data_IF_629960889274
#
_entry.id   IF_629960889274
#
_cell.length_a   1.000
_cell.length_b   1.000
_cell.length_c   1.000
_cell.angle_alpha   90.00
_cell.angle_beta   90.00
_cell.angle_gamma   90.00
#
_symmetry.space_group_name_H-M   'P 1'
#
loop_
_entity.id
_entity.type
_entity.pdbx_description
1 polymer ?
#
# COMPACT_ATOMS: atom_id res chain seq x y z
N UNK A 1 1.26 -28.41 -9.87
CA UNK A 1 1.23 -27.08 -11.39
C UNK A 1 2.17 -26.77 -10.71
N UNK A 2 3.18 -26.35 -11.23
CA UNK A 2 4.45 -25.75 -10.81
C UNK A 2 4.16 -24.03 -11.01
N UNK A 3 3.97 -22.87 -10.06
CA UNK A 3 3.97 -22.21 -10.35
C UNK A 3 5.82 -21.64 -10.38
N UNK A 4 5.52 -20.49 -11.05
CA UNK A 4 7.19 -19.72 -11.80
C UNK A 4 7.85 -19.26 -10.68
N UNK A 5 8.87 -19.93 -9.87
CA UNK A 5 9.43 -19.24 -8.98
C UNK A 5 10.35 -18.31 -8.96
N UNK A 6 9.77 -17.06 -9.06
CA UNK A 6 10.27 -15.95 -9.52
C UNK A 6 10.18 -15.50 -7.78
N UNK A 7 11.79 -16.19 -7.24
CA UNK A 7 12.38 -15.31 -5.87
C UNK A 7 12.59 -13.76 -6.50
N UNK A 8 11.62 -12.69 -5.63
CA UNK A 8 12.03 -11.48 -5.56
C UNK A 8 13.77 -11.63 -5.23
N UNK A 9 14.54 -10.82 -5.87
CA UNK A 9 15.92 -10.32 -5.37
C UNK A 9 15.08 -9.04 -3.65
N UNK A 10 15.62 -9.85 -2.51
CA UNK A 10 15.42 -8.75 -1.43
C UNK A 10 16.40 -7.87 -1.19
N UNK A 11 17.05 -8.11 -1.95
CA UNK A 11 18.27 -6.72 -2.23
C UNK A 11 17.68 -5.84 -3.04
N UNK A 12 16.72 -5.85 -4.31
CA UNK A 12 16.39 -4.88 -4.97
C UNK A 12 14.63 -4.24 -4.33
N UNK A 13 14.14 -5.14 -3.37
CA UNK A 13 13.08 -4.88 -2.52
C UNK A 13 13.52 -3.71 -1.71
N UNK A 14 14.92 -4.16 -1.08
CA UNK A 14 15.00 -3.58 0.54
C UNK A 14 15.72 -1.83 -0.01
N UNK A 15 15.89 -1.87 -1.35
CA UNK A 15 16.94 -0.68 -2.41
C UNK A 15 15.11 -0.04 -2.44
N UNK A 16 14.46 -0.47 -3.21
CA UNK A 16 13.24 0.14 -3.36
C UNK A 16 12.44 0.70 -2.06
N UNK A 17 12.34 0.09 -1.01
CA UNK A 17 11.68 0.40 0.15
C UNK A 17 12.88 1.24 0.95
N UNK A 18 13.82 1.60 0.68
CA UNK A 18 14.82 2.69 0.75
C UNK A 18 14.46 4.09 0.82
N UNK A 19 14.05 3.90 -0.48
CA UNK A 19 14.27 4.77 -1.66
C UNK A 19 12.67 5.52 -1.30
N UNK A 20 11.87 4.62 -0.92
CA UNK A 20 10.60 6.00 -0.60
C UNK A 20 10.55 6.35 0.46
N UNK A 21 11.56 5.75 1.92
CA UNK A 21 11.67 6.65 3.11
C UNK A 21 12.27 7.79 2.71
N UNK A 22 13.39 7.38 1.93
CA UNK A 22 13.83 8.83 1.24
C UNK A 22 13.36 10.02 0.22
N UNK A 23 12.06 9.33 -0.37
CA UNK A 23 11.52 10.20 -0.71
C UNK A 23 10.57 11.31 0.35
N UNK A 24 10.09 10.69 1.35
CA UNK A 24 9.07 11.16 2.36
C UNK A 24 10.06 12.25 3.34
N UNK A 25 11.41 11.48 3.56
CA UNK A 25 12.62 12.07 4.09
C UNK A 25 12.66 14.29 3.29
N UNK A 26 12.52 13.94 1.98
CA UNK A 26 12.53 15.02 1.02
C UNK A 26 11.61 15.89 1.01
N UNK A 27 10.27 15.32 0.90
CA UNK A 27 9.05 15.93 1.06
C UNK A 27 8.78 16.49 2.41
N UNK A 28 8.95 15.87 3.89
CA UNK A 28 9.41 16.55 4.89
C UNK A 28 10.60 17.82 5.10
N UNK A 29 11.44 17.89 4.11
CA UNK A 29 11.91 18.73 4.67
C UNK A 29 11.89 19.83 3.88
N UNK A 30 11.15 19.83 2.48
CA UNK A 30 10.33 20.58 1.94
C UNK A 30 9.31 21.50 2.45
N UNK A 31 8.64 21.14 3.94
CA UNK A 31 7.40 21.56 4.59
C UNK A 31 6.51 20.57 4.18
N UNK A 32 6.53 19.46 3.55
CA UNK A 32 5.46 19.02 3.73
C UNK A 32 4.89 17.66 5.01
N UNK A 33 4.33 17.79 6.00
CA UNK A 33 4.14 17.32 6.89
C UNK A 33 3.84 15.57 6.27
N UNK A 34 4.24 14.36 6.54
CA UNK A 34 4.59 12.90 6.76
C UNK A 34 3.07 12.42 6.19
N UNK A 35 1.99 12.83 7.26
CA UNK A 35 0.53 12.56 7.53
C UNK A 35 0.15 13.33 6.33
N UNK A 36 0.52 14.25 5.15
CA UNK A 36 0.43 14.78 4.14
C UNK A 36 0.58 14.42 2.65
N UNK A 37 2.13 13.45 3.11
CA UNK A 37 2.50 12.58 1.90
C UNK A 37 1.23 11.15 1.61
N UNK A 38 1.37 11.19 0.42
CA UNK A 38 0.26 10.14 -0.15
C UNK A 38 1.46 9.65 -1.48
N UNK A 39 1.42 7.72 -1.22
CA UNK A 39 1.68 7.35 -2.36
C UNK A 39 0.82 6.73 -3.55
N UNK A 40 0.90 6.66 -4.90
CA UNK A 40 0.14 5.78 -5.39
C UNK A 40 1.21 4.76 -5.97
N UNK A 41 0.73 3.85 -6.22
CA UNK A 41 0.97 2.50 -7.12
C UNK A 41 0.40 1.60 -8.27
N UNK A 42 1.01 1.30 -9.05
CA UNK A 42 0.43 0.34 -9.58
C UNK A 42 0.93 -1.21 -10.26
N UNK A 43 0.16 -2.11 -10.38
CA UNK A 43 0.99 -3.87 -10.39
C UNK A 43 2.04 -3.95 -9.18
N UNK A 44 3.12 -3.80 -9.74
CA UNK A 44 4.78 -3.89 -9.07
C UNK A 44 4.55 -3.13 -7.76
N UNK A 45 4.67 -1.45 -8.71
CA UNK A 45 4.47 -0.46 -7.60
C UNK A 45 3.83 -0.86 -6.57
N UNK A 46 2.36 -1.27 -6.60
CA UNK A 46 1.54 -1.59 -5.54
C UNK A 46 1.81 -3.05 -4.31
N UNK A 47 2.42 -3.87 -5.52
CA UNK A 47 3.26 -4.69 -4.32
C UNK A 47 4.28 -4.18 -3.49
N UNK A 48 5.21 -3.18 -3.99
CA UNK A 48 6.21 -2.35 -3.46
C UNK A 48 5.80 -1.45 -1.97
N UNK A 49 4.76 -1.07 -2.41
CA UNK A 49 4.11 -0.79 -1.41
C UNK A 49 3.45 -1.09 -0.27
N UNK A 50 2.60 -2.38 -0.93
CA UNK A 50 1.90 -3.03 0.59
C UNK A 50 3.79 -3.70 1.31
N UNK A 51 4.37 -4.00 1.26
CA UNK A 51 5.57 -4.09 1.18
C UNK A 51 6.12 -3.48 2.96
N UNK A 52 6.31 -2.21 1.82
CA UNK A 52 6.46 -0.66 2.80
C UNK A 52 5.84 -0.74 3.99
N UNK A 53 4.38 -0.40 3.76
CA UNK A 53 3.45 -0.63 4.89
C UNK A 53 3.84 -1.61 5.93
N UNK A 54 4.20 -2.78 5.49
CA UNK A 54 3.82 -3.66 6.20
C UNK A 54 5.82 -4.31 7.25
N UNK A 55 6.73 -3.43 6.48
CA UNK A 55 7.70 -3.64 7.17
C UNK A 55 8.66 -2.70 6.74
N UNK A 56 7.92 -0.97 6.80
CA UNK A 56 9.28 -0.05 7.77
C UNK A 56 8.10 0.87 8.49
N UNK A 57 8.67 1.26 9.45
CA UNK A 57 8.28 2.42 10.19
C UNK A 57 8.09 3.72 10.00
N UNK A 58 7.98 4.08 8.63
CA UNK A 58 8.11 5.23 8.46
C UNK A 58 6.89 4.96 7.36
N UNK A 59 6.57 4.59 6.86
CA UNK A 59 5.11 4.05 6.38
C UNK A 59 3.91 3.81 7.04
N UNK A 60 3.76 3.87 8.17
CA UNK A 60 2.74 4.25 9.22
C UNK A 60 2.55 6.07 9.49
N UNK A 61 3.51 6.55 9.25
CA UNK A 61 3.36 7.90 9.09
C UNK A 61 2.55 8.53 7.99
N UNK A 62 2.61 8.14 7.18
CA UNK A 62 1.60 8.71 5.82
C UNK A 62 0.43 9.12 5.94
N UNK A 63 -0.11 10.02 5.02
CA UNK A 63 -1.63 10.35 4.40
C UNK A 63 -2.15 9.11 4.04
N UNK A 64 -1.83 8.41 3.26
CA UNK A 64 -2.78 7.38 2.61
C UNK A 64 -1.52 6.55 1.60
N UNK A 65 -2.13 5.33 0.93
CA UNK A 65 -1.42 4.74 0.06
C UNK A 65 -2.49 4.57 -0.74
N UNK A 66 -2.30 4.22 -2.07
CA UNK A 66 -3.32 4.09 -3.21
C UNK A 66 -2.73 3.25 -3.80
N UNK A 67 -3.43 2.02 -4.43
CA UNK A 67 -2.55 1.26 -4.81
C UNK A 67 -4.16 0.56 -5.94
N UNK A 68 -3.49 0.41 -6.86
CA UNK A 68 -4.13 -0.35 -8.82
C UNK A 68 -3.48 -1.78 -8.40
N UNK A 69 -4.12 -2.69 -8.73
CA UNK A 69 -3.86 -3.87 -9.30
C UNK A 69 -2.59 -4.93 -8.89
N UNK A 70 -2.17 -4.07 -7.25
CA UNK A 70 -1.59 -5.16 -6.94
C UNK A 70 -1.76 -6.51 -6.19
N UNK A 71 0.18 -7.14 -6.29
CA UNK A 71 -0.41 -8.50 -5.89
C UNK A 71 0.51 -8.94 -4.80
N UNK A 72 0.89 -10.04 -3.83
CA UNK A 72 1.95 -10.02 -2.80
C UNK A 72 3.16 -10.33 -3.70
N UNK A 73 4.20 -9.57 -3.83
CA UNK A 73 5.64 -9.72 -4.16
C UNK A 73 5.92 -11.18 -3.51
N UNK A 74 6.52 -10.86 -2.12
CA UNK A 74 7.12 -12.27 -1.05
C UNK A 74 6.37 -12.93 -0.25
N UNK A 75 6.42 -13.94 -0.16
CA UNK A 75 6.14 -15.20 0.90
C UNK A 75 5.89 -14.09 2.17
N UNK A 76 4.80 -14.43 3.26
CA UNK A 76 4.38 -14.03 4.69
C UNK A 76 5.51 -13.97 5.14
N UNK A 77 5.69 -15.80 5.39
CA UNK A 77 7.16 -15.92 5.94
C UNK A 77 8.37 -14.60 5.66
N UNK A 78 8.91 -14.38 4.76
CA UNK A 78 9.48 -13.46 4.91
C UNK A 78 9.14 -11.75 5.09
N UNK A 79 8.12 -11.47 4.87
CA UNK A 79 7.51 -10.34 5.62
C UNK A 79 7.59 -10.30 7.23
N UNK A 80 7.49 -11.74 7.72
CA UNK A 80 7.75 -11.34 8.97
C UNK A 80 9.29 -11.56 9.55
N UNK A 81 10.14 -11.82 8.26
CA UNK A 81 11.74 -11.98 8.86
C UNK A 81 11.90 -10.60 8.10
N UNK A 82 11.20 -9.32 7.44
CA UNK A 82 11.79 -8.46 7.39
C UNK A 82 10.82 -7.76 8.49
N UNK A 83 10.01 -7.81 9.21
CA UNK A 83 9.25 -6.77 10.18
C UNK A 83 10.15 -7.33 11.43
N UNK A 84 10.90 -8.26 11.74
CA UNK A 84 11.68 -8.63 12.70
C UNK A 84 12.79 -7.72 12.50
N UNK A 85 13.42 -7.58 11.60
CA UNK A 85 14.91 -7.37 11.33
C UNK A 85 14.65 -5.97 11.35
N UNK A 86 13.83 -5.31 11.30
CA UNK A 86 13.30 -3.46 11.33
C UNK A 86 12.77 -3.55 12.61
N UNK A 87 13.04 -4.17 13.46
CA UNK A 87 12.13 -4.28 15.27
C UNK A 87 10.59 -4.02 14.50
N UNK A 88 10.10 -4.50 14.10
CA UNK A 88 8.30 -4.44 14.10
C UNK A 88 7.93 -5.46 15.12
N UNK A 89 7.28 -4.93 16.11
CA UNK A 89 6.25 -5.70 17.06
C UNK A 89 4.98 -5.58 16.77
N UNK A 90 3.89 -6.31 16.97
CA UNK A 90 2.55 -6.14 17.49
C UNK A 90 2.47 -4.34 17.49
N UNK A 91 1.42 -4.03 17.14
CA UNK A 91 0.94 -2.81 17.28
C UNK A 91 1.32 -1.68 16.99
N UNK A 92 2.07 -1.24 15.91
CA UNK A 92 3.12 -0.75 15.18
C UNK A 92 2.59 0.55 14.22
N UNK A 93 0.90 0.43 13.94
CA UNK A 93 0.37 1.05 13.03
C UNK A 93 0.09 2.36 13.54
N UNK A 94 0.58 3.07 12.70
CA UNK A 94 0.14 4.65 12.74
C UNK A 94 -1.04 5.06 11.59
N UNK A 95 -1.51 6.02 12.32
CA UNK A 95 -2.38 6.75 10.75
C UNK A 95 -2.52 6.44 9.35
N UNK A 96 -1.59 5.86 8.52
CA UNK A 96 -1.76 5.73 7.26
C UNK A 96 -3.54 4.79 6.86
N UNK A 97 -3.79 5.40 5.67
CA UNK A 97 -5.20 4.98 5.60
C UNK A 97 -4.28 4.19 3.82
N UNK A 98 -5.25 2.71 4.01
CA UNK A 98 -4.76 1.92 2.31
C UNK A 98 -6.16 2.04 1.65
N UNK A 99 -6.00 2.69 0.46
CA UNK A 99 -6.74 2.36 -0.56
C UNK A 99 -6.44 1.42 -1.83
N UNK A 100 -7.13 0.09 -1.92
CA UNK A 100 -7.06 -0.87 -2.70
C UNK A 100 -7.84 -1.08 -4.25
N UNK A 101 -7.49 -0.86 -5.39
CA UNK A 101 -8.58 -0.62 -6.23
C UNK A 101 -8.10 -1.91 -7.30
N UNK A 102 -9.14 -2.61 -7.94
CA UNK A 102 -8.56 -3.80 -8.81
C UNK A 102 -9.71 -3.77 -9.68
N UNK A 103 -8.97 -4.14 -11.07
CA UNK A 103 -9.90 -4.60 -12.14
C UNK A 103 -11.02 -5.50 -12.53
N UNK A 104 -12.06 -5.81 -12.24
CA UNK A 104 -12.69 -6.89 -12.66
C UNK A 104 -12.34 -8.23 -13.30
N UNK A 105 -11.96 -7.43 -14.75
CA UNK A 105 -11.68 -8.49 -15.57
C UNK A 105 -9.80 -8.24 -16.05
N UNK A 106 -9.01 -7.23 -15.45
CA UNK A 106 -7.64 -8.13 -15.09
C UNK A 106 -7.33 -9.47 -14.97
N UNK A 107 -6.56 -9.54 -16.38
CA UNK A 107 -5.96 -10.90 -16.71
C UNK A 107 -4.56 -10.73 -16.11
N UNK A 108 -3.83 -10.50 -15.86
CA UNK A 108 -2.31 -9.97 -15.98
C UNK A 108 -1.80 -10.80 -13.99
N UNK A 109 -2.74 -9.69 -13.18
CA UNK A 109 -2.88 -10.03 -11.95
C UNK A 109 -4.38 -10.42 -12.13
N UNK A 110 -4.90 -11.78 -11.95
CA UNK A 110 -6.48 -11.95 -11.37
C UNK A 110 -7.08 -11.77 -10.09
N UNK A 111 -7.99 -11.53 -9.80
CA UNK A 111 -9.10 -10.93 -9.27
C UNK A 111 -9.18 -11.68 -7.68
N UNK A 112 -8.79 -12.94 -7.90
CA UNK A 112 -8.16 -13.49 -6.97
C UNK A 112 -6.88 -13.42 -5.93
N UNK A 113 -6.08 -12.97 -6.61
CA UNK A 113 -4.98 -12.90 -6.22
C UNK A 113 -4.78 -11.19 -4.83
N UNK A 114 -5.96 -10.55 -6.03
CA UNK A 114 -6.02 -9.29 -4.93
C UNK A 114 -6.72 -9.20 -4.08
N UNK A 115 -7.78 -10.70 -3.73
CA UNK A 115 -8.56 -10.88 -2.56
C UNK A 115 -7.77 -11.77 -1.80
N UNK A 116 -6.84 -12.63 -2.10
CA UNK A 116 -6.18 -13.21 -1.47
C UNK A 116 -5.11 -12.21 -0.27
N UNK A 117 -5.04 -11.54 -1.08
CA UNK A 117 -3.65 -10.25 -0.69
C UNK A 117 -4.99 -9.10 0.19
N UNK A 118 -6.21 -8.90 0.25
CA UNK A 118 -6.87 -8.27 0.94
C UNK A 118 -7.54 -9.41 1.93
N UNK A 119 -7.77 -10.22 2.33
CA UNK A 119 -7.35 -11.10 3.13
C UNK A 119 -6.62 -10.90 4.27
N UNK A 120 -5.45 -11.57 3.61
CA UNK A 120 -3.91 -11.30 4.48
C UNK A 120 -3.53 -9.59 4.92
N UNK A 121 -4.29 -8.67 4.41
CA UNK A 121 -3.78 -7.42 4.99
C UNK A 121 -4.85 -7.11 5.73
N UNK A 122 -6.00 -7.55 5.80
CA UNK A 122 -7.15 -7.44 7.32
C UNK A 122 -6.64 -8.18 8.46
N UNK A 123 -6.04 -9.29 7.97
CA UNK A 123 -4.73 -9.87 9.62
C UNK A 123 -4.17 -8.77 9.87
N UNK A 124 -3.56 -7.98 9.16
CA UNK A 124 -2.20 -7.33 9.60
C UNK A 124 -2.89 -6.60 10.49
N UNK A 125 -4.10 -5.63 9.17
CA UNK A 125 -5.27 -4.37 10.23
C UNK A 125 -5.16 -4.90 11.44
N UNK A 126 -5.85 -5.98 11.77
CA UNK A 126 -6.17 -6.56 12.65
C UNK A 126 -5.75 -6.75 14.09
N UNK A 127 -4.29 -6.87 13.27
CA UNK A 127 -3.20 -6.79 14.50
C UNK A 127 -2.69 -5.48 14.78
N UNK A 128 -3.32 -4.24 13.77
CA UNK A 128 -2.71 -2.97 14.27
C UNK A 128 -1.04 -2.72 13.82
N UNK A 129 -1.15 -3.36 12.49
CA UNK A 129 0.42 -3.16 11.96
C UNK A 129 0.30 -2.70 10.78
N UNK A 130 1.14 -1.68 10.47
CA UNK A 130 1.14 -0.79 8.96
C UNK A 130 0.48 -0.22 9.13
N UNK A 131 -0.98 -0.19 8.82
CA UNK A 131 -1.86 1.10 8.60
C UNK A 131 -3.08 1.09 9.44
N UNK A 132 -3.99 2.02 9.31
CA UNK A 132 -4.74 2.28 10.22
C UNK A 132 -6.16 1.59 9.75
N UNK A 133 -5.91 2.03 8.48
CA UNK A 133 -7.71 0.99 7.83
C UNK A 133 -7.62 0.89 6.38
N UNK A 134 -8.50 -0.11 5.44
CA UNK A 134 -8.03 -0.41 4.54
C UNK A 134 -9.57 -0.03 3.82
N UNK A 135 -9.44 0.43 2.58
CA UNK A 135 -10.66 -0.18 1.43
C UNK A 135 -10.51 -0.15 0.50
N UNK A 136 -10.83 -1.00 -0.12
CA UNK A 136 -11.06 -2.09 -1.14
C UNK A 136 -12.14 -2.45 -2.31
N UNK A 137 -11.70 -1.58 -3.14
CA UNK A 137 -12.62 -1.14 -4.36
C UNK A 137 -12.49 -2.11 -5.81
N UNK A 138 -13.62 -2.66 -6.35
CA UNK A 138 -13.74 -2.92 -7.59
C UNK A 138 -14.19 -3.06 -8.80
N UNK A 139 -13.65 -2.40 -9.06
CA UNK A 139 -13.50 -1.59 -10.50
C UNK A 139 -14.19 -2.25 -11.98
N UNK A 140 -15.38 -2.03 -12.06
CA UNK A 140 -16.01 -3.05 -13.11
C UNK A 140 -15.60 -2.56 -14.21
N UNK A 141 -15.52 -4.47 -15.05
CA UNK A 141 -15.00 -3.82 -16.62
C UNK A 141 -13.67 -3.31 -16.87
N UNK A 142 -12.87 -3.07 -15.77
CA UNK A 142 -11.59 -2.50 -16.11
C UNK A 142 -10.83 -3.48 -16.15
N UNK A 143 -9.58 -3.77 -17.39
CA UNK A 143 -8.68 -4.42 -17.31
C UNK A 143 -7.54 -4.45 -16.46
N UNK A 144 -6.10 -4.91 -16.50
CA UNK A 144 -5.17 -4.41 -16.09
C UNK A 144 -3.99 -3.09 -16.55
N UNK A 145 -4.93 -1.86 -16.31
CA UNK A 145 -4.75 -0.52 -16.98
C UNK A 145 -5.85 0.77 -15.98
N UNK A 146 -4.89 1.62 -16.43
CA UNK A 146 -5.80 2.77 -15.71
C UNK A 146 -6.18 3.71 -16.53
N UNK A 147 -7.28 3.30 -16.55
CA UNK A 147 -8.46 4.23 -17.52
C UNK A 147 -9.23 4.70 -17.04
N UNK A 148 -10.15 5.50 -17.56
CA UNK A 148 -11.28 6.43 -16.81
C UNK A 148 -12.09 5.49 -15.93
N UNK A 149 -12.76 4.45 -16.03
CA UNK A 149 -13.55 3.95 -14.70
C UNK A 149 -12.38 4.10 -13.57
N UNK A 150 -11.44 3.84 -13.09
CA UNK A 150 -10.93 4.34 -12.55
C UNK A 150 -10.89 5.47 -11.52
N UNK A 151 -10.54 6.13 -11.85
CA UNK A 151 -10.16 7.77 -11.46
C UNK A 151 -11.35 8.40 -10.63
N UNK A 152 -12.52 8.05 -10.99
CA UNK A 152 -13.36 8.35 -10.15
C UNK A 152 -13.56 8.37 -8.58
N UNK A 153 -13.06 6.48 -8.72
CA UNK A 153 -12.29 6.20 -7.33
C UNK A 153 -11.66 6.95 -6.70
N UNK A 154 -10.25 7.20 -7.28
CA UNK A 154 -9.19 7.61 -6.77
C UNK A 154 -9.37 9.39 -6.62
N UNK A 155 -10.12 9.98 -7.53
CA UNK A 155 -10.74 11.27 -6.74
C UNK A 155 -11.42 11.17 -5.87
N UNK A 156 -12.86 10.39 -5.64
CA UNK A 156 -13.28 10.25 -4.03
C UNK A 156 -12.36 10.15 -2.81
N UNK A 157 -11.38 9.19 -3.02
CA UNK A 157 -10.33 8.91 -2.10
C UNK A 157 -9.75 10.31 -1.71
N UNK A 158 -9.23 11.18 -2.69
CA UNK A 158 -8.44 12.26 -2.54
C UNK A 158 -9.16 13.34 -1.99
N UNK A 159 -10.59 13.79 -2.36
CA UNK A 159 -11.03 14.67 -1.92
C UNK A 159 -11.88 14.23 -0.42
N UNK A 160 -11.67 13.03 -0.07
CA UNK A 160 -12.37 12.62 1.27
C UNK A 160 -11.12 12.28 1.95
N UNK A 161 -9.91 12.46 1.75
CA UNK A 161 -8.74 12.41 2.44
C UNK A 161 -8.30 14.11 2.91
N UNK A 162 -8.40 15.07 1.63
CA UNK A 162 -7.96 16.33 1.87
C UNK A 162 -9.25 17.00 2.67
N UNK A 163 -10.57 16.46 3.02
CA UNK A 163 -11.68 17.02 3.53
C UNK A 163 -11.35 16.79 5.13
N UNK A 164 -11.04 15.50 5.35
CA UNK A 164 -10.65 14.91 6.78
C UNK A 164 -9.35 15.60 7.42
N UNK A 165 -8.36 15.77 6.64
CA UNK A 165 -7.51 17.14 7.01
C UNK A 165 -7.44 18.52 7.58
N UNK A 166 -8.33 18.69 6.74
CA UNK A 166 -9.15 20.11 7.12
C UNK A 166 -9.87 20.70 8.63
N UNK A 167 -10.19 19.51 8.29
CA UNK A 167 -11.31 19.14 9.62
C UNK A 167 -10.27 19.44 11.07
N UNK A 168 -9.26 18.41 10.78
CA UNK A 168 -8.52 18.08 12.08
C UNK A 168 -7.30 19.58 12.09
N UNK A 169 -7.47 19.93 11.63
CA UNK A 169 -6.58 21.54 11.59
C UNK A 169 -7.04 22.76 11.93
N UNK A 170 -8.73 22.60 12.86
CA UNK A 170 -9.17 23.85 13.11
C UNK A 170 -9.69 23.40 14.76
N UNK A 171 -9.11 22.40 14.98
CA UNK A 171 -8.99 22.37 16.64
C UNK A 171 -7.53 22.57 17.24
#
# INVERSE_FOLDING_TARGET
MFFGQHNPDLHDIEVSLNYLEHLIDIEVAAGTPANRVIFMGDSQGASILYLFLLTRRRAADLGAVVTWAGFSATPLETIAQMQEANGLSDGWAKKTQLYMLHGKNDKLVPLSRSRALMDALEVYRARNQGFATLQWAIVDGAPHSLIEPVWPHVRHFLETFLSGTESASKL
#
